data_IF_815442064193
#
_entry.id   IF_815442064193
#
_cell.length_a   1.000
_cell.length_b   1.000
_cell.length_c   1.000
_cell.angle_alpha   90.00
_cell.angle_beta   90.00
_cell.angle_gamma   90.00
#
_symmetry.space_group_name_H-M   'P 1'
#
loop_
_entity.id
_entity.type
_entity.pdbx_description
1 polymer ?
#
# COMPACT_ATOMS: atom_id res chain seq x y z
N UNK A 1 15.88 11.05 10.17
CA UNK A 1 16.25 12.22 9.28
C UNK A 1 15.19 12.28 7.73
N UNK A 2 15.67 10.76 7.07
CA UNK A 2 15.02 10.27 6.21
C UNK A 2 13.15 9.72 5.67
N UNK A 3 13.25 8.73 6.65
CA UNK A 3 11.97 8.20 7.04
C UNK A 3 10.52 8.94 7.05
N UNK A 4 10.58 9.98 7.68
CA UNK A 4 9.26 10.50 7.13
C UNK A 4 8.82 11.25 5.87
N UNK A 5 10.07 12.15 5.51
CA UNK A 5 9.76 12.34 3.70
C UNK A 5 9.70 10.96 2.66
N UNK A 6 10.58 9.84 3.07
CA UNK A 6 10.43 8.71 2.58
C UNK A 6 8.88 8.35 2.50
N UNK A 7 7.94 8.19 3.78
CA UNK A 7 6.57 8.04 4.23
C UNK A 7 5.72 8.34 3.11
N UNK A 8 6.00 9.86 3.02
CA UNK A 8 5.26 11.07 2.26
C UNK A 8 5.00 10.55 0.75
N UNK A 9 5.73 10.51 0.39
CA UNK A 9 6.25 9.55 -0.77
C UNK A 9 5.72 8.95 -1.37
N UNK A 10 5.76 7.51 -0.45
CA UNK A 10 4.78 6.50 -0.68
C UNK A 10 3.77 6.43 -0.08
N UNK A 11 3.15 7.54 0.56
CA UNK A 11 1.55 7.66 0.41
C UNK A 11 1.19 8.20 -0.65
N UNK A 12 1.96 9.38 -1.36
CA UNK A 12 1.30 10.46 -2.48
C UNK A 12 1.53 10.14 -3.71
N UNK A 13 2.79 9.34 -3.67
CA UNK A 13 3.16 9.05 -5.52
C UNK A 13 3.74 7.15 -5.23
N UNK A 14 2.69 6.54 -4.34
CA UNK A 14 3.24 5.04 -4.14
C UNK A 14 2.84 4.49 -5.20
N UNK A 15 1.54 4.24 -5.79
CA UNK A 15 0.73 3.14 -6.96
C UNK A 15 0.47 3.98 -8.24
N UNK A 16 1.42 4.77 -8.85
CA UNK A 16 1.48 5.17 -9.78
C UNK A 16 -0.26 6.23 -10.45
N UNK A 17 -0.55 6.26 -10.96
CA UNK A 17 -2.39 6.47 -11.09
C UNK A 17 -3.67 6.32 -10.51
N UNK A 18 -3.20 5.30 -9.40
CA UNK A 18 -4.19 4.65 -8.79
C UNK A 18 -3.56 5.13 -7.28
N UNK A 19 -2.59 5.77 -6.99
CA UNK A 19 -2.50 5.89 -5.49
C UNK A 19 -3.27 6.48 -4.81
N UNK A 20 -4.44 7.45 -5.14
CA UNK A 20 -5.40 8.16 -4.24
C UNK A 20 -6.38 6.66 -3.47
N UNK A 21 -6.95 5.82 -5.25
CA UNK A 21 -7.60 5.02 -4.14
C UNK A 21 -6.87 3.99 -3.23
N UNK A 22 -5.72 3.51 -3.86
CA UNK A 22 -4.94 2.41 -2.68
C UNK A 22 -5.17 3.13 -1.23
N UNK A 23 -4.91 4.36 -1.35
CA UNK A 23 -4.61 5.09 0.13
C UNK A 23 -5.82 4.95 0.73
N UNK A 24 -7.30 5.65 0.11
CA UNK A 24 -8.53 5.35 0.32
C UNK A 24 -8.71 3.37 1.01
N UNK A 25 -8.37 2.51 0.35
CA UNK A 25 -8.72 1.32 0.51
C UNK A 25 -8.13 0.43 1.59
N UNK A 26 -6.73 0.80 1.27
CA UNK A 26 -6.03 0.31 2.63
C UNK A 26 -5.20 1.40 3.59
N UNK A 27 -5.30 2.25 3.12
CA UNK A 27 -4.95 3.50 4.17
C UNK A 27 -3.76 3.36 4.72
N UNK A 28 -2.60 2.82 3.94
CA UNK A 28 -1.07 2.85 4.37
C UNK A 28 -0.37 3.48 3.41
N UNK A 29 1.27 3.57 3.42
CA UNK A 29 2.21 4.39 2.72
C UNK A 29 2.35 3.19 2.28
N UNK A 30 2.44 3.15 0.86
CA UNK A 30 2.85 1.86 0.07
C UNK A 30 3.82 2.47 -1.64
N UNK A 31 4.39 1.00 -1.81
CA UNK A 31 4.94 1.13 -3.47
C UNK A 31 4.99 0.32 -4.04
N UNK A 32 4.47 0.36 -5.19
CA UNK A 32 4.00 -1.10 -5.95
C UNK A 32 5.37 -0.96 -7.24
N UNK A 33 5.63 -2.04 -7.59
CA UNK A 33 6.55 -2.42 -8.69
C UNK A 33 5.91 -3.16 -10.28
N UNK A 34 6.50 -2.76 -11.17
CA UNK A 34 6.03 -3.60 -12.48
C UNK A 34 6.42 -4.98 -12.23
N UNK A 35 7.69 -5.24 -11.74
CA UNK A 35 7.96 -7.27 -11.05
C UNK A 35 6.62 -7.68 -10.35
N UNK A 36 5.55 -7.11 -9.87
CA UNK A 36 4.46 -7.71 -9.15
C UNK A 36 4.82 -7.39 -7.57
N UNK A 37 5.70 -6.56 -7.20
CA UNK A 37 5.52 -6.61 -5.68
C UNK A 37 4.92 -5.45 -5.39
N UNK A 38 4.35 -5.58 -3.94
CA UNK A 38 3.82 -4.27 -3.56
C UNK A 38 4.98 -4.09 -1.99
N UNK A 39 5.08 -3.04 -1.53
CA UNK A 39 5.43 -2.95 -0.24
C UNK A 39 4.15 -2.12 0.68
N UNK A 40 3.72 -2.07 1.44
CA UNK A 40 3.17 -0.98 2.49
C UNK A 40 3.87 -0.75 3.48
N UNK A 41 4.01 0.31 4.28
CA UNK A 41 4.71 0.60 5.89
C UNK A 41 3.43 1.11 7.09
N UNK A 42 3.22 0.15 7.97
CA UNK A 42 2.33 0.68 9.04
C UNK A 42 3.62 1.36 9.72
N UNK A 43 3.66 2.77 9.79
CA UNK A 43 4.67 3.27 10.75
C UNK A 43 5.10 3.03 12.19
N UNK A 44 5.74 2.76 12.78
CA UNK A 44 6.23 2.06 13.90
C UNK A 44 5.88 0.56 14.43
N UNK A 45 5.22 -0.13 13.74
CA UNK A 45 4.44 -1.33 13.62
C UNK A 45 5.05 -2.22 13.10
N UNK A 46 4.74 -2.20 11.95
CA UNK A 46 5.38 -3.54 11.05
C UNK A 46 5.14 -2.80 9.28
N UNK A 47 5.50 -3.79 8.20
CA UNK A 47 5.62 -3.69 7.16
C UNK A 47 4.15 -5.16 6.21
N UNK A 48 3.44 -4.85 5.36
CA UNK A 48 3.10 -5.86 4.24
C UNK A 48 3.80 -5.84 3.15
N UNK A 49 4.31 -6.80 2.66
CA UNK A 49 5.09 -7.33 1.52
C UNK A 49 4.55 -8.20 0.56
N UNK A 50 3.85 -8.21 -0.40
CA UNK A 50 3.18 -8.86 -1.23
C UNK A 50 3.80 -9.10 -2.40
N UNK A 51 3.93 -10.27 -3.27
CA UNK A 51 4.36 -10.48 -4.69
C UNK A 51 3.29 -11.47 -5.81
N UNK A 52 2.96 -10.91 -6.87
CA UNK A 52 2.35 -11.70 -7.91
C UNK A 52 2.06 -10.56 -9.41
N UNK A 53 2.87 -11.83 -10.11
CA UNK A 53 3.14 -11.20 -11.19
C UNK A 53 1.94 -10.26 -12.39
N UNK A 54 0.45 -10.91 -12.20
CA UNK A 54 -0.15 -9.96 -12.43
C UNK A 54 -0.67 -8.80 -12.16
N UNK A 55 -0.55 -7.94 -13.46
CA UNK A 55 -0.70 -6.39 -12.94
C UNK A 55 -1.96 -5.83 -13.59
N UNK A 56 -2.47 -4.74 -13.49
CA UNK A 56 -3.90 -4.06 -13.78
C UNK A 56 -3.02 -3.05 -14.41
N UNK A 57 -4.05 -2.29 -15.37
CA UNK A 57 -3.72 -1.42 -16.33
C UNK A 57 -2.71 -0.42 -15.62
N UNK A 58 -2.86 0.00 -14.44
CA UNK A 58 -1.78 0.99 -13.43
C UNK A 58 -0.05 0.23 -13.48
N UNK A 59 -0.15 -1.04 -13.59
CA UNK A 59 0.97 -1.39 -13.39
C UNK A 59 1.11 -1.69 -11.79
N UNK A 60 0.21 -2.02 -11.56
CA UNK A 60 0.04 -2.45 -9.91
C UNK A 60 -0.24 -3.74 -9.88
N UNK A 61 0.30 -4.83 -9.48
CA UNK A 61 -0.03 -5.96 -8.81
C UNK A 61 -1.82 -6.11 -8.39
N UNK A 62 -2.48 -7.12 -8.93
CA UNK A 62 -3.27 -7.16 -8.72
C UNK A 62 -3.93 -8.01 -7.38
N UNK A 63 -3.45 -9.48 -7.51
CA UNK A 63 -3.18 -9.83 -6.24
C UNK A 63 -2.72 -9.42 -4.64
N UNK A 64 -1.37 -8.46 -5.21
CA UNK A 64 -1.13 -7.68 -3.69
C UNK A 64 -1.56 -6.66 -3.59
N UNK A 65 -2.69 -6.12 -4.17
CA UNK A 65 -3.69 -5.11 -4.09
C UNK A 65 -4.86 -5.91 -3.02
N UNK A 66 -5.20 -6.64 -3.40
CA UNK A 66 -6.33 -7.10 -2.54
C UNK A 66 -5.64 -8.20 -1.61
N UNK A 67 -4.69 -8.23 -1.13
CA UNK A 67 -4.03 -9.49 -0.10
C UNK A 67 -3.58 -7.84 1.03
N UNK A 68 -3.33 -6.59 0.28
CA UNK A 68 -2.87 -5.79 1.76
C UNK A 68 -4.05 -4.91 1.71
N UNK A 69 -4.71 -4.68 1.51
CA UNK A 69 -6.61 -4.10 1.50
C UNK A 69 -6.65 -5.18 2.19
N UNK A 70 -6.79 -6.13 2.43
CA UNK A 70 -7.30 -7.75 3.10
C UNK A 70 -6.73 -7.25 4.29
N UNK A 71 -5.41 -7.22 4.69
CA UNK A 71 -4.74 -7.87 5.97
C UNK A 71 -5.06 -6.01 6.51
N UNK A 72 -4.96 -4.73 5.92
CA UNK A 72 -5.22 -3.97 6.90
C UNK A 72 -6.19 -3.61 7.33
N UNK A 73 -7.23 -4.50 6.62
CA UNK A 73 -8.66 -4.23 7.19
C UNK A 73 -8.94 -5.03 8.47
N UNK A 74 -8.34 -6.18 7.89
CA UNK A 74 -8.71 -7.70 9.04
C UNK A 74 -7.85 -6.71 10.49
N UNK A 75 -6.65 -6.43 10.14
CA UNK A 75 -5.68 -6.28 11.11
C UNK A 75 -5.72 -4.71 11.47
N UNK A 76 -6.79 -4.03 11.06
CA UNK A 76 -7.21 -2.78 11.68
C UNK A 76 -6.02 -1.77 11.54
N UNK A 77 -4.83 -1.63 10.37
CA UNK A 77 -3.93 -1.32 9.88
C UNK A 77 -3.94 0.44 9.56
N UNK A 78 -5.12 0.20 9.21
CA UNK A 78 -5.41 1.67 8.10
C UNK A 78 -4.98 3.31 9.12
N UNK A 79 -4.29 3.87 8.26
CA UNK A 79 -4.43 5.15 9.32
C UNK A 79 -5.77 5.95 8.65
N UNK A 80 -6.22 5.56 7.71
CA UNK A 80 -7.72 6.35 7.50
C UNK A 80 -8.91 6.12 8.42
N UNK A 81 -8.93 4.89 8.71
CA UNK A 81 -10.02 4.48 9.18
C UNK A 81 -10.16 3.91 10.88
N UNK A 82 -10.26 4.60 11.69
CA UNK A 82 -10.38 4.81 13.35
C UNK A 82 -11.71 3.80 13.50
N UNK A 83 -11.85 2.76 13.50
CA UNK A 83 -12.59 2.27 14.51
C UNK A 83 -13.45 2.04 13.28
N UNK A 84 -13.86 0.91 12.72
CA UNK A 84 -15.53 -0.16 12.73
C UNK A 84 -15.54 -0.97 13.57
#
# INVERSE_FOLDING_TARGET
KHVAPILSEMTLNGLYDTTGDWYYKVGLPGKSGVGGGILAVVPGVCAIAAFAPPLDVAGNSVRGQLAAEYLSRTLNLSLLHEFA
#
